data_IF_475179267250
#
_entry.id   IF_475179267250
#
_cell.length_a   1.000
_cell.length_b   1.000
_cell.length_c   1.000
_cell.angle_alpha   90.00
_cell.angle_beta   90.00
_cell.angle_gamma   90.00
#
_symmetry.space_group_name_H-M   'P 1'
#
loop_
_entity.id
_entity.type
_entity.pdbx_description
1 polymer ?
#
# COMPACT_ATOMS: atom_id res chain seq x y z
N UNK A 1 4.14 5.57 -15.43
CA UNK A 1 2.61 4.64 -15.85
C UNK A 1 1.48 5.54 -15.79
N UNK A 2 0.91 5.10 -16.63
CA UNK A 2 -0.40 5.74 -17.21
C UNK A 2 -1.31 5.65 -15.82
N UNK A 3 -2.02 6.52 -15.65
CA UNK A 3 -3.42 6.73 -14.25
C UNK A 3 -4.79 6.31 -15.18
N UNK A 4 -5.36 6.23 -14.74
CA UNK A 4 -6.62 5.70 -15.03
C UNK A 4 -7.43 7.16 -14.56
N UNK A 5 -8.79 7.05 -15.06
CA UNK A 5 -9.68 7.84 -14.77
C UNK A 5 -10.17 8.29 -13.68
N UNK A 6 -9.83 9.28 -12.62
CA UNK A 6 -10.32 9.69 -11.32
C UNK A 6 -9.21 9.23 -10.67
N UNK A 7 -7.63 8.38 -11.07
CA UNK A 7 -7.16 7.84 -10.35
C UNK A 7 -6.13 8.90 -9.96
N UNK A 8 -5.27 9.33 -8.87
CA UNK A 8 -4.59 9.96 -8.62
C UNK A 8 -2.86 9.09 -7.91
N UNK A 9 -1.87 9.82 -8.03
CA UNK A 9 -0.74 9.53 -7.31
C UNK A 9 -0.70 10.24 -6.10
N UNK A 10 -0.74 9.33 -5.20
CA UNK A 10 -0.05 10.43 -4.15
C UNK A 10 1.39 10.01 -3.30
N UNK A 11 2.40 10.96 -2.55
CA UNK A 11 3.26 10.72 -2.30
C UNK A 11 3.52 10.95 -0.76
N UNK A 12 4.23 9.84 -0.09
CA UNK A 12 4.50 9.62 1.90
C UNK A 12 5.32 9.29 1.65
N UNK A 13 6.02 9.60 2.77
CA UNK A 13 7.44 9.45 3.29
C UNK A 13 8.56 10.29 2.27
N UNK A 14 8.02 11.33 2.59
CA UNK A 14 8.62 12.95 1.61
C UNK A 14 8.73 12.20 0.20
N UNK A 15 8.19 11.25 -0.49
CA UNK A 15 8.27 11.10 -1.62
C UNK A 15 8.88 9.79 -2.18
N UNK A 16 8.82 9.26 -1.05
CA UNK A 16 9.68 7.85 -1.16
C UNK A 16 8.84 6.94 -1.23
N UNK A 17 7.17 6.76 -1.09
CA UNK A 17 6.24 5.86 -1.26
C UNK A 17 5.31 6.45 -2.09
N UNK A 18 4.89 6.16 -3.16
CA UNK A 18 3.46 6.49 -3.92
C UNK A 18 2.73 5.61 -3.71
N UNK A 19 1.16 6.09 -3.40
CA UNK A 19 -0.11 5.26 -3.92
C UNK A 19 -0.56 5.49 -4.81
N UNK A 20 -1.49 4.74 -5.56
CA UNK A 20 -2.18 5.18 -6.49
C UNK A 20 -3.96 5.20 -5.86
N UNK A 21 -4.63 5.65 -5.63
CA UNK A 21 -6.08 5.90 -5.47
C UNK A 21 -6.83 6.38 -6.34
N UNK A 22 -8.00 6.26 -6.14
CA UNK A 22 -9.04 6.22 -7.25
C UNK A 22 -10.37 7.42 -6.27
N UNK A 23 -10.78 8.66 -7.20
CA UNK A 23 -11.11 9.61 -6.16
C UNK A 23 -12.36 8.85 -6.00
N UNK A 24 -13.31 7.99 -6.46
CA UNK A 24 -14.12 7.65 -6.89
C UNK A 24 -14.42 6.30 -5.94
N UNK A 25 -13.27 5.91 -5.26
CA UNK A 25 -13.35 4.76 -4.55
C UNK A 25 -13.05 4.90 -3.12
N UNK A 26 -12.41 4.21 -2.31
CA UNK A 26 -11.96 3.87 -1.04
C UNK A 26 -10.88 4.75 -1.60
N UNK A 27 -10.16 5.89 -0.21
CA UNK A 27 -9.07 6.42 -0.09
C UNK A 27 -8.50 6.17 0.93
N UNK A 28 -7.18 6.15 1.25
CA UNK A 28 -6.76 6.20 2.82
C UNK A 28 -7.09 7.12 3.35
N UNK A 29 -7.11 7.18 4.77
CA UNK A 29 -7.04 7.93 5.78
C UNK A 29 -5.80 7.95 6.49
N UNK A 30 -6.00 9.01 7.46
CA UNK A 30 -5.13 9.37 8.67
C UNK A 30 -4.58 7.73 9.68
N UNK A 31 -6.08 7.03 9.73
CA UNK A 31 -5.83 6.00 10.40
C UNK A 31 -5.13 4.76 9.75
N UNK A 32 -5.24 4.70 8.18
CA UNK A 32 -4.10 3.65 8.02
C UNK A 32 -3.04 4.10 8.81
N UNK A 33 -2.37 5.66 8.12
CA UNK A 33 -1.21 5.68 8.20
C UNK A 33 -0.57 5.29 9.81
N UNK A 34 -1.73 6.14 11.00
CA UNK A 34 -1.42 5.24 12.01
C UNK A 34 -1.58 4.04 12.31
N UNK A 35 -1.89 3.25 11.46
CA UNK A 35 -2.27 1.49 11.89
C UNK A 35 -0.89 1.17 11.67
N UNK A 36 0.27 1.39 10.10
CA UNK A 36 0.80 0.87 9.95
C UNK A 36 2.19 1.71 10.79
N UNK A 37 1.75 2.72 11.19
CA UNK A 37 3.08 2.87 12.39
C UNK A 37 2.98 2.21 13.68
N UNK A 38 1.74 1.89 14.02
CA UNK A 38 1.40 1.31 15.78
C UNK A 38 1.94 -0.50 15.38
N UNK A 39 1.63 -0.84 14.11
CA UNK A 39 2.31 -2.29 13.95
C UNK A 39 3.68 -2.57 14.29
N UNK A 40 3.77 -4.04 14.50
CA UNK A 40 5.22 -4.00 14.83
C UNK A 40 5.29 -5.65 14.23
N UNK A 41 6.85 -5.75 13.80
CA UNK A 41 7.20 -6.97 13.40
C UNK A 41 8.70 -7.04 13.49
N UNK A 42 8.78 -8.75 13.31
CA UNK A 42 10.38 -9.19 13.52
C UNK A 42 11.28 -9.12 12.89
N UNK A 43 11.93 -9.08 12.17
CA UNK A 43 13.11 -8.93 10.86
C UNK A 43 12.70 -10.58 10.22
N UNK A 44 12.44 -10.46 8.86
CA UNK A 44 12.34 -11.68 8.91
C UNK A 44 10.67 -12.60 8.70
N UNK A 45 9.66 -11.71 9.38
CA UNK A 45 8.67 -12.24 9.82
C UNK A 45 7.52 -12.23 7.74
N UNK A 46 6.94 -12.45 8.09
CA UNK A 46 5.57 -12.27 6.61
C UNK A 46 4.87 -12.26 7.32
N UNK A 47 3.94 -10.98 6.64
CA UNK A 47 2.93 -10.01 7.39
C UNK A 47 2.39 -9.95 6.26
N UNK A 48 0.90 -10.04 6.57
CA UNK A 48 -0.41 -10.06 5.71
C UNK A 48 -1.57 -9.24 5.76
N UNK A 49 -1.55 -7.99 5.01
CA UNK A 49 -2.58 -6.68 5.21
C UNK A 49 -3.86 -7.36 4.71
N UNK A 50 -5.19 -7.86 5.28
CA UNK A 50 -6.03 -8.83 5.06
C UNK A 50 -7.11 -6.99 4.62
N UNK A 51 -7.39 -7.26 3.34
CA UNK A 51 -8.61 -6.20 3.29
C UNK A 51 -7.81 -4.85 2.83
N UNK A 52 -6.45 -5.29 2.12
CA UNK A 52 -5.50 -4.16 1.65
C UNK A 52 -5.96 -3.01 1.20
N UNK A 53 -6.98 -2.84 0.29
CA UNK A 53 -7.73 -1.48 -0.84
C UNK A 53 -6.56 -0.88 -1.22
N UNK A 54 -6.36 -0.10 -1.81
CA UNK A 54 -4.97 0.75 -2.56
C UNK A 54 -3.87 0.00 -2.01
N UNK A 55 -3.59 -0.61 -0.89
CA UNK A 55 -2.48 -1.08 -0.21
C UNK A 55 -1.82 -0.61 0.74
N UNK A 56 -1.69 0.90 1.17
CA UNK A 56 -1.76 1.83 2.11
C UNK A 56 -0.74 1.41 3.08
N UNK A 57 -2.13 0.66 3.99
CA UNK A 57 -1.19 0.21 5.22
C UNK A 57 0.16 -1.08 4.80
N UNK A 58 -0.02 -1.95 3.98
CA UNK A 58 1.24 -3.24 3.84
C UNK A 58 2.19 -2.45 3.46
N UNK A 59 1.92 -1.15 2.24
CA UNK A 59 3.36 -0.72 1.77
C UNK A 59 3.89 0.01 2.82
N UNK A 60 3.28 1.22 3.32
CA UNK A 60 3.50 1.83 4.21
C UNK A 60 4.20 1.28 5.57
N UNK A 61 3.62 -0.16 5.68
CA UNK A 61 4.72 -0.73 6.92
C UNK A 61 5.94 -1.40 6.56
N UNK A 62 5.60 -1.50 5.23
CA UNK A 62 6.90 -2.54 4.37
C UNK A 62 7.78 -1.26 3.90
N UNK A 63 7.48 0.13 3.94
CA UNK A 63 8.39 0.95 3.84
C UNK A 63 8.97 1.26 5.07
N UNK A 64 8.80 1.51 6.63
CA UNK A 64 8.88 1.91 7.75
C UNK A 64 9.94 0.14 8.09
N UNK A 65 9.43 -0.80 7.94
CA UNK A 65 10.17 -1.92 8.40
C UNK A 65 10.41 -2.94 7.36
N UNK A 66 11.50 -2.78 6.45
CA UNK A 66 12.13 -3.52 5.27
C UNK A 66 12.55 -4.55 5.63
N UNK A 67 13.01 -4.59 7.08
CA UNK A 67 13.60 -6.28 7.71
C UNK A 67 12.22 -7.32 7.23
N UNK A 68 11.26 -7.09 7.28
CA UNK A 68 10.69 -7.76 6.77
C UNK A 68 10.79 -9.20 5.73
N UNK A 69 10.55 -10.34 6.09
CA UNK A 69 10.47 -11.18 4.31
C UNK A 69 9.68 -10.87 3.58
N UNK A 70 8.54 -10.44 3.69
CA UNK A 70 7.46 -10.07 3.29
C UNK A 70 6.07 -9.92 3.37
N UNK A 71 5.61 -8.90 2.81
CA UNK A 71 4.29 -8.64 3.07
C UNK A 71 3.24 -8.78 2.03
N UNK A 72 2.41 -9.69 2.59
CA UNK A 72 1.20 -9.81 1.42
C UNK A 72 -0.46 -9.26 1.06
N UNK A 73 -0.70 -8.34 0.53
CA UNK A 73 -1.48 -7.29 0.29
C UNK A 73 -2.91 -8.59 0.17
N UNK A 74 -3.57 -8.51 0.48
CA UNK A 74 -4.86 -9.84 0.51
C UNK A 74 -6.47 -8.38 -0.07
N UNK A 75 -6.55 -8.49 -1.34
CA UNK A 75 -8.16 -7.85 -1.69
C UNK A 75 -9.12 -8.09 -2.46
N UNK A 76 -10.15 -8.36 -2.19
CA UNK A 76 -11.23 -9.47 -2.55
C UNK A 76 -11.62 -8.30 -4.34
N UNK A 77 -12.13 -7.06 -3.71
CA UNK A 77 -12.37 -5.97 -4.84
C UNK A 77 -11.69 -5.85 -6.17
N UNK A 78 -11.93 -6.47 -7.12
CA UNK A 78 -10.74 -6.49 -8.10
C UNK A 78 -10.02 -5.19 -8.65
N UNK A 79 -11.23 -4.03 -8.43
CA UNK A 79 -10.39 -2.78 -8.61
C UNK A 79 -9.59 -2.17 -7.89
N UNK A 80 -9.82 -2.45 -6.66
CA UNK A 80 -9.01 -2.39 -5.64
C UNK A 80 -7.78 -3.01 -5.86
N UNK A 81 -7.91 -4.50 -5.91
CA UNK A 81 -6.24 -5.13 -6.39
C UNK A 81 -5.75 -5.06 -7.25
N UNK A 82 -6.39 -4.46 -8.18
CA UNK A 82 -5.72 -4.32 -9.47
C UNK A 82 -4.59 -2.54 -9.46
N UNK A 83 -5.58 -2.15 -9.07
CA UNK A 83 -5.02 -0.94 -8.32
C UNK A 83 -3.52 -1.00 -7.12
N UNK A 84 -3.86 -1.69 -6.30
CA UNK A 84 -2.52 -1.92 -5.46
C UNK A 84 -1.56 -2.87 -6.16
N UNK A 85 -1.43 -3.76 -6.80
CA UNK A 85 -0.78 -4.34 -7.93
C UNK A 85 0.30 -3.20 -8.64
N UNK A 86 -0.22 -2.05 -9.39
CA UNK A 86 0.23 -0.96 -10.27
C UNK A 86 1.11 -0.34 -8.75
N UNK A 87 0.44 -0.52 -7.78
CA UNK A 87 0.90 0.58 -6.52
C UNK A 87 2.39 0.04 -6.59
N UNK A 88 2.36 -1.37 -6.13
CA UNK A 88 3.79 -2.38 -6.20
C UNK A 88 4.55 -2.03 -7.00
N UNK A 89 4.35 -2.18 -8.23
CA UNK A 89 5.08 -1.86 -9.35
C UNK A 89 5.31 -0.35 -9.46
N UNK A 90 5.02 0.18 -9.37
CA UNK A 90 5.37 1.96 -8.96
C UNK A 90 6.52 2.37 -8.48
N UNK A 91 6.66 1.60 -7.20
CA UNK A 91 7.46 1.61 -5.94
C UNK A 91 8.97 0.94 -6.58
N UNK A 92 8.67 -0.01 -7.54
CA UNK A 92 9.49 -0.55 -7.99
C UNK A 92 9.93 -2.00 -6.51
N UNK A 93 8.54 -2.59 -6.07
CA UNK A 93 8.71 -3.86 -5.71
C UNK A 93 8.00 -5.10 -6.38
N UNK A 94 8.12 -5.99 -6.15
CA UNK A 94 7.63 -7.20 -6.04
C UNK A 94 6.81 -8.36 -5.33
#
# INVERSE_FOLDING_TARGET
>A
MELRDGEVAEELLLGKLKIIQNTRLYRFTSDSVLLSRFATAKARDDVADFCAGSGIVGLHFYALHPQVRRVTLFEMQPELSEMSARTVALNGLT
#
